data_IF_012456915659
#
_entry.id   IF_012456915659
#
_cell.length_a   1.000
_cell.length_b   1.000
_cell.length_c   1.000
_cell.angle_alpha   90.00
_cell.angle_beta   90.00
_cell.angle_gamma   90.00
#
_symmetry.space_group_name_H-M   'P 1'
#
loop_
_entity.id
_entity.type
_entity.pdbx_description
1 polymer ?
#
# COMPACT_ATOMS: atom_id res chain seq x y z
N UNK A 1 -1.10 -7.90 22.87
CA UNK A 1 -2.23 -7.33 22.36
C UNK A 1 -2.35 -6.40 21.14
N UNK A 2 -1.72 -5.04 21.00
CA UNK A 2 -2.09 -4.21 19.68
C UNK A 2 -0.45 -4.93 18.43
N UNK A 3 0.43 -5.63 19.27
CA UNK A 3 0.96 -7.01 18.16
C UNK A 3 0.90 -7.81 17.43
N UNK A 4 -0.32 -8.13 18.01
CA UNK A 4 -0.93 -9.05 17.41
C UNK A 4 -2.19 -8.72 16.51
N UNK A 5 -2.78 -7.42 16.63
CA UNK A 5 -3.48 -6.63 15.61
C UNK A 5 -2.63 -6.68 14.30
N UNK A 6 -1.44 -6.10 13.85
CA UNK A 6 -0.69 -5.85 12.92
C UNK A 6 -0.56 -6.82 12.23
N UNK A 7 -0.30 -8.10 13.45
CA UNK A 7 0.31 -9.78 12.28
C UNK A 7 -0.68 -10.15 11.68
N UNK A 8 -1.67 -9.83 11.85
CA UNK A 8 -3.06 -10.03 10.62
C UNK A 8 -3.42 -9.68 9.78
N UNK A 9 -3.11 -8.36 9.63
CA UNK A 9 -2.49 -7.55 8.34
C UNK A 9 -1.83 -8.16 6.95
N UNK A 10 -2.62 -7.74 6.01
CA UNK A 10 -1.58 -8.21 4.91
C UNK A 10 -0.85 -6.92 4.74
N UNK A 11 0.14 -7.76 3.50
CA UNK A 11 1.07 -6.45 3.21
C UNK A 11 0.33 -5.78 1.55
N UNK A 12 0.62 -4.27 1.36
CA UNK A 12 0.07 -4.15 0.36
C UNK A 12 1.31 -3.08 0.03
N UNK A 13 1.09 -2.88 -1.16
CA UNK A 13 1.67 -2.01 -1.96
C UNK A 13 0.79 -0.83 -2.53
N UNK A 14 0.37 0.44 -1.79
CA UNK A 14 -0.15 1.50 -2.07
C UNK A 14 0.49 2.57 -2.74
N UNK A 15 -0.02 2.34 -4.09
CA UNK A 15 0.63 3.46 -5.47
C UNK A 15 -0.68 4.25 -5.81
N UNK A 16 0.20 5.45 -6.50
CA UNK A 16 -0.74 6.50 -7.47
C UNK A 16 0.31 7.33 -8.05
N UNK A 17 -0.01 8.11 -8.79
CA UNK A 17 0.72 8.95 -9.91
C UNK A 17 1.01 10.52 -9.21
N UNK A 18 2.41 10.48 -9.72
CA UNK A 18 2.85 11.53 -9.36
C UNK A 18 3.57 12.77 -10.07
N UNK A 19 2.02 13.24 -10.51
CA UNK A 19 1.97 13.83 -12.41
C UNK A 19 1.87 12.53 -13.13
N UNK A 20 2.80 12.54 -14.33
CA UNK A 20 3.16 11.42 -14.72
C UNK A 20 3.69 9.79 -14.94
N UNK A 21 4.61 10.20 -13.73
CA UNK A 21 5.44 9.25 -12.82
C UNK A 21 4.87 8.17 -12.00
N UNK A 22 4.35 7.04 -12.11
CA UNK A 22 4.09 6.13 -11.20
C UNK A 22 5.03 6.22 -9.46
N UNK A 23 4.43 6.44 -8.42
CA UNK A 23 5.30 5.79 -7.29
C UNK A 23 4.22 5.25 -6.00
N UNK A 24 4.71 5.15 -4.86
CA UNK A 24 4.30 3.96 -4.12
C UNK A 24 4.59 3.80 -3.19
N UNK A 25 4.59 3.36 -1.93
CA UNK A 25 4.44 2.62 -0.41
C UNK A 25 4.29 1.41 -0.24
N UNK A 26 4.96 0.58 0.54
CA UNK A 26 4.56 -0.37 1.47
C UNK A 26 3.44 -0.38 2.36
N UNK A 27 2.45 -0.56 2.54
CA UNK A 27 1.52 -0.35 4.11
C UNK A 27 0.80 -1.77 3.98
N UNK A 28 0.35 -1.55 5.83
CA UNK A 28 -0.25 -2.74 5.86
C UNK A 28 -1.49 -2.30 6.66
N UNK A 29 -1.76 -1.05 6.16
CA UNK A 29 -2.91 -0.23 7.01
C UNK A 29 -4.22 -0.38 5.97
N UNK A 30 -4.70 -1.06 5.42
CA UNK A 30 -6.33 -1.03 4.49
C UNK A 30 -7.02 -1.79 5.00
N UNK A 31 -8.08 -1.27 4.90
CA UNK A 31 -9.52 -1.78 5.40
C UNK A 31 -10.94 -1.34 4.74
N UNK A 32 -11.41 -2.70 4.61
CA UNK A 32 -12.79 -2.03 3.72
C UNK A 32 -13.81 -1.17 5.26
N UNK A 33 -14.54 -0.53 4.43
CA UNK A 33 -15.06 0.86 5.35
C UNK A 33 -16.51 0.44 5.67
N UNK A 34 -16.98 0.77 3.96
CA UNK A 34 -18.34 -0.13 3.81
C UNK A 34 -18.15 -0.91 2.30
N UNK A 35 -19.32 -1.27 2.08
CA UNK A 35 -19.89 -2.53 0.98
C UNK A 35 -20.71 -1.85 -0.18
N UNK A 36 -21.44 -0.84 0.23
CA UNK A 36 -22.55 -0.53 -0.68
C UNK A 36 -22.50 1.13 -1.07
N UNK A 37 -21.70 1.90 -1.20
CA UNK A 37 -20.59 1.82 -1.70
C UNK A 37 -19.56 1.08 -1.64
N UNK A 38 -18.87 0.23 -2.33
CA UNK A 38 -17.71 -0.12 -1.63
C UNK A 38 -16.46 1.02 -1.25
N UNK A 39 -16.15 1.15 -0.37
CA UNK A 39 -14.95 2.24 0.14
C UNK A 39 -13.90 1.21 1.01
N UNK A 40 -12.34 1.92 0.46
CA UNK A 40 -11.40 1.18 1.48
C UNK A 40 -10.63 2.64 1.70
N UNK A 41 -10.36 2.58 3.37
CA UNK A 41 -9.03 3.42 3.82
C UNK A 41 -7.92 2.64 3.98
N UNK A 42 -7.08 3.25 3.78
CA UNK A 42 -5.48 3.51 3.87
C UNK A 42 -5.01 4.56 5.01
N UNK A 43 -4.25 4.40 5.55
CA UNK A 43 -3.67 5.20 6.82
C UNK A 43 -2.01 5.32 5.83
N UNK A 44 -1.72 6.56 5.93
CA UNK A 44 -0.53 7.13 5.05
C UNK A 44 0.27 8.10 5.89
N UNK A 45 1.88 7.78 6.26
CA UNK A 45 2.72 8.63 6.73
C UNK A 45 3.02 10.06 6.57
N UNK A 46 2.59 11.33 7.31
CA UNK A 46 2.80 12.11 7.13
C UNK A 46 4.24 12.46 5.66
N UNK A 47 5.00 11.83 6.52
CA UNK A 47 6.54 12.02 5.81
C UNK A 47 6.77 11.06 4.94
N UNK A 48 5.82 10.67 4.52
CA UNK A 48 6.15 9.32 3.45
C UNK A 48 5.29 10.42 2.18
N UNK A 49 6.46 10.45 1.06
CA UNK A 49 6.09 11.24 -0.29
C UNK A 49 5.00 10.84 -1.09
N UNK A 50 4.27 9.32 -0.90
CA UNK A 50 3.13 8.83 -1.22
C UNK A 50 1.89 9.39 -0.83
N UNK A 51 2.16 10.04 0.18
CA UNK A 51 0.93 10.98 0.74
C UNK A 51 0.61 12.45 0.30
N UNK A 52 1.71 12.78 -0.15
CA UNK A 52 1.29 14.19 -0.86
C UNK A 52 0.73 13.75 -2.34
N UNK A 53 1.34 12.87 -2.84
CA UNK A 53 1.06 12.62 -4.16
C UNK A 53 -0.14 11.95 -4.54
N UNK A 54 -0.66 10.93 -3.16
CA UNK A 54 -2.35 10.67 -3.13
C UNK A 54 -3.37 12.36 -2.84
N UNK A 55 -2.66 12.96 -2.36
CA UNK A 55 -3.20 14.02 -1.77
C UNK A 55 -3.13 15.19 -3.35
N UNK A 56 -2.75 15.22 -3.86
CA UNK A 56 -2.74 16.15 -5.22
C UNK A 56 -3.29 14.84 -6.32
N UNK A 57 -3.36 13.53 -6.67
CA UNK A 57 -3.94 13.13 -7.37
C UNK A 57 -5.46 12.75 -7.52
N UNK A 58 -5.24 12.59 -6.07
CA UNK A 58 -7.12 12.32 -5.67
C UNK A 58 -7.53 10.42 -5.70
N UNK A 59 -6.43 9.77 -6.64
CA UNK A 59 -6.67 8.84 -6.83
C UNK A 59 -5.40 7.10 -5.84
N UNK A 60 -5.59 6.46 -6.12
CA UNK A 60 -5.05 5.70 -5.26
C UNK A 60 -5.23 3.83 -5.69
N UNK A 61 -4.20 3.24 -6.20
CA UNK A 61 -4.44 1.74 -5.69
C UNK A 61 -3.83 0.81 -4.45
N UNK A 62 -4.61 -0.22 -4.08
CA UNK A 62 -4.41 -1.16 -3.08
C UNK A 62 -3.47 -2.49 -4.00
N UNK A 63 -2.47 -2.82 -4.52
CA UNK A 63 -1.80 -4.14 -4.62
C UNK A 63 -1.89 -4.84 -3.53
N UNK A 64 -2.25 -6.15 -3.58
CA UNK A 64 -2.26 -7.00 -2.65
C UNK A 64 -1.20 -8.25 -2.89
N UNK A 65 -0.17 -7.77 -2.29
CA UNK A 65 0.72 -8.88 -2.24
C UNK A 65 0.52 -10.28 -2.00
N UNK A 66 1.00 -11.05 -2.40
CA UNK A 66 1.32 -12.65 -2.05
C UNK A 66 2.37 -12.98 -1.29
N UNK A 67 2.32 -14.56 -0.88
CA UNK A 67 3.16 -15.09 -0.54
C UNK A 67 4.04 -16.03 -1.55
N UNK A 68 3.64 -15.62 -2.57
CA UNK A 68 4.85 -15.61 -4.19
C UNK A 68 5.32 -14.71 -4.47
N UNK A 69 4.73 -13.12 -3.93
CA UNK A 69 5.46 -12.21 -4.42
C UNK A 69 6.20 -12.16 -4.64
N UNK A 70 7.41 -10.89 -5.09
CA UNK A 70 8.64 -10.96 -4.79
C UNK A 70 8.97 -10.30 -3.65
N UNK A 71 9.41 -10.63 -2.39
CA UNK A 71 9.55 -9.86 -1.20
C UNK A 71 10.03 -9.17 -1.33
N UNK A 72 11.64 -8.32 -2.62
CA UNK A 72 12.25 -7.55 -2.56
C UNK A 72 11.13 -5.93 -2.90
N UNK A 73 9.97 -6.49 -3.38
CA UNK A 73 8.84 -5.50 -3.16
C UNK A 73 8.92 -4.26 -1.81
N UNK A 74 8.63 -4.99 -1.10
CA UNK A 74 8.22 -4.76 0.36
C UNK A 74 9.34 -3.63 0.56
N UNK A 75 10.63 -4.00 0.57
CA UNK A 75 11.69 -3.35 0.89
C UNK A 75 11.82 -2.14 -0.24
N UNK A 76 11.94 -1.73 -1.05
CA UNK A 76 11.80 -0.88 -2.21
C UNK A 76 10.69 0.26 -2.50
N UNK A 77 9.49 -0.53 -1.77
CA UNK A 77 8.22 0.47 -1.76
C UNK A 77 8.90 0.95 0.00
N UNK A 78 8.98 0.70 1.11
CA UNK A 78 9.10 0.29 2.17
C UNK A 78 10.22 1.36 2.65
N UNK A 79 11.47 1.32 1.93
CA UNK A 79 12.62 1.70 3.08
C UNK A 79 13.19 2.93 1.76
N UNK A 80 12.62 3.14 0.93
CA UNK A 80 13.08 4.09 -0.35
C UNK A 80 12.12 5.29 -0.44
N UNK A 81 12.30 6.44 -0.99
CA UNK A 81 11.56 7.61 -1.23
C UNK A 81 11.35 8.20 -2.56
N UNK A 82 10.11 8.09 -3.01
CA UNK A 82 9.75 8.63 -4.28
C UNK A 82 10.13 9.30 -5.12
N UNK A 83 10.65 10.67 -4.30
CA UNK A 83 11.20 11.73 -4.47
C UNK A 83 12.15 11.93 -5.20
N UNK A 84 13.19 10.52 -4.78
CA UNK A 84 14.36 10.60 -4.78
C UNK A 84 14.83 9.37 -6.08
N UNK A 85 14.01 8.59 -6.13
CA UNK A 85 14.43 7.67 -7.36
C UNK A 85 12.80 7.31 -7.90
N UNK A 86 12.53 6.71 -8.91
CA UNK A 86 11.55 6.35 -9.37
C UNK A 86 11.60 4.93 -8.99
N UNK A 87 10.27 4.68 -8.13
CA UNK A 87 10.42 3.37 -7.65
C UNK A 87 10.03 2.24 -8.51
N UNK A 88 9.20 2.07 -9.45
CA UNK A 88 8.71 1.69 -10.44
C UNK A 88 9.84 0.85 -11.50
N UNK A 89 10.57 1.77 -11.57
CA UNK A 89 12.07 1.28 -12.45
C UNK A 89 12.26 0.00 -12.27
N UNK A 90 12.59 -1.10 -13.86
CA UNK A 90 12.51 -2.02 -13.58
C UNK A 90 11.00 -3.10 -12.77
N UNK A 91 10.15 -2.77 -12.66
CA UNK A 91 8.81 -3.46 -12.36
C UNK A 91 8.12 -3.56 -12.88
N UNK A 92 7.40 -5.00 -12.92
CA UNK A 92 6.05 -4.98 -13.70
C UNK A 92 4.58 -4.68 -13.25
N UNK A 93 4.56 -3.24 -14.10
CA UNK A 93 3.28 -2.96 -13.10
C UNK A 93 2.18 -2.82 -15.00
N UNK A 94 1.02 -2.55 -14.50
CA UNK A 94 0.05 -2.25 -15.44
C UNK A 94 -0.75 -0.75 -14.74
N UNK A 95 -1.57 0.13 -15.47
CA UNK A 95 -2.39 0.93 -15.09
C UNK A 95 -3.63 0.69 -15.40
N UNK A 96 -4.12 0.76 -14.43
CA UNK A 96 -5.82 0.98 -14.05
C UNK A 96 -6.68 2.00 -13.60
N UNK A 97 -7.66 2.32 -14.37
CA UNK A 97 -8.29 3.97 -13.86
C UNK A 97 -6.95 4.64 -14.50
N UNK A 98 -5.57 4.94 -15.14
CA UNK A 98 -4.97 5.70 -14.75
C UNK A 98 -3.62 5.64 -13.41
N UNK A 99 -3.93 4.76 -12.63
CA UNK A 99 -3.06 4.33 -11.62
C UNK A 99 -2.60 3.29 -11.80
N UNK A 100 -1.20 2.56 -11.51
CA UNK A 100 -0.08 1.80 -11.64
C UNK A 100 -0.50 0.96 -10.18
N UNK A 101 -0.58 -0.80 -11.24
CA UNK A 101 -1.15 -1.67 -10.17
C UNK A 101 0.30 -2.69 -9.97
N UNK A 102 0.74 -3.47 -9.02
CA UNK A 102 1.53 -4.53 -9.27
C UNK A 102 1.30 -5.52 -10.06
N UNK A 103 1.93 -6.03 -10.98
CA UNK A 103 1.32 -7.30 -11.89
C UNK A 103 1.56 -8.31 -10.81
N UNK A 104 2.92 -8.50 -9.86
CA UNK A 104 3.07 -9.44 -9.05
C UNK A 104 2.44 -9.26 -7.76
N UNK A 105 1.62 -9.15 -7.82
CA UNK A 105 -0.01 -9.34 -6.70
C UNK A 105 -0.95 -10.21 -6.85
N UNK A 106 -0.83 -10.46 -5.71
CA UNK A 106 -2.45 -11.70 -5.78
C UNK A 106 -3.67 -10.84 -6.81
N UNK A 107 -4.18 -9.63 -5.86
CA UNK A 107 -5.39 -8.77 -6.93
C UNK A 107 -4.80 -7.58 -6.43
N UNK A 108 -5.69 -6.45 -7.05
CA UNK A 108 -5.21 -5.14 -7.08
C UNK A 108 -7.26 -4.47 -6.17
N UNK A 109 -7.38 -3.15 -6.13
CA UNK A 109 -8.07 -2.33 -5.95
C UNK A 109 -7.83 -1.22 -6.36
N UNK A 110 -8.44 -0.61 -7.18
CA UNK A 110 -8.52 1.28 -7.30
C UNK A 110 -9.57 1.82 -7.11
N UNK A 111 -9.25 2.80 -6.22
CA UNK A 111 -9.98 4.01 -5.58
C UNK A 111 -10.02 5.15 -5.99
N UNK A 112 -10.95 6.26 -5.85
CA UNK A 112 -10.99 7.55 -5.88
C UNK A 112 -11.07 8.20 -4.27
N UNK A 113 -10.07 9.06 -4.52
CA UNK A 113 -10.19 9.43 -2.45
C UNK A 113 -11.48 10.30 -2.57
N UNK A 114 -12.97 10.35 -1.60
CA UNK A 114 -14.05 10.79 -1.20
C UNK A 114 -13.73 11.67 0.58
N UNK A 115 -12.99 11.52 0.37
CA UNK A 115 -12.67 11.74 2.28
C UNK A 115 -11.36 11.60 2.82
N UNK A 116 -11.34 12.12 3.55
CA UNK A 116 -9.20 12.28 4.31
C UNK A 116 -9.85 12.23 6.06
N UNK A 117 -9.03 11.62 6.89
CA UNK A 117 -8.58 12.13 7.91
C UNK A 117 -7.52 12.54 8.44
N UNK A 118 -7.16 13.91 9.30
CA UNK A 118 -5.70 13.83 9.22
C UNK A 118 -5.23 13.48 10.85
N UNK A 119 -4.58 12.59 11.32
CA UNK A 119 -4.33 12.26 12.18
C UNK A 119 -2.84 13.59 12.80
N UNK A 120 -1.81 12.79 14.15
CA UNK A 120 -0.38 13.86 14.46
C UNK A 120 0.31 13.16 13.88
N UNK A 121 -0.22 12.39 12.73
CA UNK A 121 1.74 11.34 12.07
C UNK A 121 1.11 11.20 10.49
N UNK A 122 -0.68 10.45 10.60
CA UNK A 122 -0.74 9.98 9.37
C UNK A 122 -2.15 10.62 8.77
N UNK A 123 -2.35 10.70 7.27
CA UNK A 123 -3.81 11.04 6.70
C UNK A 123 -4.55 9.59 6.34
N UNK A 124 -5.19 9.39 6.93
CA UNK A 124 -6.24 8.54 6.35
C UNK A 124 -6.76 8.94 5.18
N UNK A 125 -7.05 8.48 4.20
CA UNK A 125 -7.48 8.35 2.64
C UNK A 125 -8.78 7.73 2.57
N UNK A 126 -9.83 7.54 2.67
CA UNK A 126 -11.02 7.01 2.04
C UNK A 126 -11.58 7.37 0.38
N UNK A 127 -11.11 5.83 0.06
CA UNK A 127 -11.37 6.08 -1.44
C UNK A 127 -12.60 5.33 -1.60
N UNK A 128 -13.68 5.58 -2.62
CA UNK A 128 -14.29 4.69 -3.47
C UNK A 128 -13.69 3.81 -4.65
N UNK A 129 -14.13 2.86 -4.63
CA UNK A 129 -13.59 1.32 -5.11
C UNK A 129 -13.84 1.53 -6.85
N UNK A 130 -13.27 2.03 -7.50
CA UNK A 130 -13.68 2.23 -9.27
C UNK A 130 -13.13 1.17 -9.55
N UNK A 131 -12.17 0.46 -9.72
CA UNK A 131 -11.66 -0.66 -9.98
C UNK A 131 -11.25 -2.05 -9.26
N UNK A 132 -11.53 -3.56 -9.31
CA UNK A 132 -10.68 -4.31 -8.65
C UNK A 132 -10.71 -5.36 -9.53
N UNK A 133 -9.47 -5.89 -9.28
CA UNK A 133 -9.75 -7.61 -9.87
C UNK A 133 -8.82 -8.56 -8.84
N UNK A 134 -8.92 -9.69 -9.27
CA UNK A 134 -8.14 -10.72 -8.94
C UNK A 134 -6.91 -11.57 -9.84
N UNK A 135 -5.76 -11.11 -9.80
CA UNK A 135 -5.10 -11.51 -10.65
C UNK A 135 -4.10 -12.98 -10.77
N UNK A 136 -4.06 -13.37 -9.33
CA UNK A 136 -3.77 -14.66 -9.04
C UNK A 136 -4.39 -15.47 -8.06
N UNK A 137 -4.61 -16.50 -7.78
CA UNK A 137 -5.05 -17.88 -7.05
C UNK A 137 -3.68 -17.98 -6.11
N UNK A 138 -3.47 -16.98 -5.21
CA UNK A 138 -1.96 -16.95 -4.14
C UNK A 138 -2.60 -16.61 -3.15
N UNK A 139 -2.26 -17.22 -1.72
CA UNK A 139 -2.48 -16.51 -0.51
C UNK A 139 -1.96 -15.26 -0.53
N UNK A 140 -2.92 -14.28 0.11
CA UNK A 140 -2.21 -13.11 0.38
C UNK A 140 -1.37 -13.12 1.79
N UNK A 141 -0.34 -12.02 1.13
CA UNK A 141 0.90 -12.43 2.12
C UNK A 141 0.49 -11.53 3.67
N UNK A 142 0.22 -11.80 4.78
CA UNK A 142 -0.22 -11.62 5.98
C UNK A 142 1.65 -11.05 6.72
N UNK A 143 1.50 -9.59 7.50
CA UNK A 143 2.56 -9.21 8.03
C UNK A 143 3.25 -10.63 9.55
N UNK A 144 2.45 -11.42 9.47
CA UNK A 144 3.46 -12.11 10.06
C UNK A 144 4.09 -13.04 8.92
N UNK A 145 3.48 -13.70 8.33
CA UNK A 145 4.51 -14.15 7.20
C UNK A 145 5.73 -13.26 7.04
N UNK A 146 5.65 -11.93 6.15
CA UNK A 146 6.62 -11.70 6.20
C UNK A 146 7.69 -11.42 7.34
N UNK A 147 7.30 -11.43 8.57
CA UNK A 147 8.58 -11.11 9.44
C UNK A 147 8.99 -12.35 10.24
N UNK A 148 8.01 -13.33 10.09
CA UNK A 148 8.49 -14.59 10.51
C UNK A 148 9.46 -15.68 9.23
N UNK A 149 8.79 -15.87 8.40
CA UNK A 149 9.10 -16.55 7.23
C UNK A 149 10.18 -15.84 6.31
N UNK A 150 10.09 -14.81 6.00
CA UNK A 150 10.91 -13.58 4.96
C UNK A 150 11.77 -13.08 6.04
N UNK A 151 11.41 -13.07 7.38
CA UNK A 151 12.30 -12.31 8.28
C UNK A 151 12.33 -10.86 8.27
N UNK A 152 11.38 -10.46 7.27
CA UNK A 152 11.60 -9.02 6.95
C UNK A 152 11.14 -7.77 8.19
N UNK A 153 11.91 -6.30 8.03
CA UNK A 153 11.70 -5.58 8.49
C UNK A 153 10.92 -4.71 8.18
N UNK A 154 9.96 -3.77 9.63
CA UNK A 154 9.03 -2.56 9.17
C UNK A 154 9.88 -1.06 9.07
N UNK A 155 9.34 -0.32 8.25
CA UNK A 155 10.22 0.99 8.20
C UNK A 155 9.75 1.85 9.08
N UNK A 156 10.42 2.76 9.28
CA UNK A 156 10.23 3.86 11.05
C UNK A 156 8.95 4.07 10.69
N UNK A 157 8.80 4.96 9.16
CA UNK A 157 7.20 5.27 9.00
C UNK A 157 6.25 4.57 8.91
N UNK A 158 5.60 3.32 8.72
CA UNK A 158 4.46 2.29 9.11
C UNK A 158 3.87 2.58 10.13
N UNK A 159 2.86 2.74 10.26
CA UNK A 159 2.03 2.40 11.82
C UNK A 159 2.01 1.69 12.68
N UNK A 160 2.58 0.62 12.38
CA UNK A 160 3.13 -0.46 12.80
C UNK A 160 4.30 -0.82 13.79
N UNK A 161 5.08 0.70 13.15
CA UNK A 161 6.73 0.29 13.65
C UNK A 161 6.50 0.54 14.65
N UNK A 162 7.30 -0.52 15.35
CA UNK A 162 7.76 -0.92 16.85
C UNK A 162 9.52 -0.74 16.86
N UNK A 163 9.91 0.17 17.69
CA UNK A 163 11.25 0.49 18.11
C UNK A 163 11.79 -0.83 18.85
N UNK A 164 12.98 -1.04 17.84
CA UNK A 164 13.64 -2.74 18.54
C UNK A 164 14.37 -2.21 19.70
N UNK A 165 14.11 -2.62 20.79
CA UNK A 165 14.67 -2.53 22.18
C UNK A 165 15.61 -2.69 22.20
#
# INVERSE_FOLDING_TARGET
AASDVYKRQDVYIVSTMDQERPTGCTANSAMQVTSSPATIAVSINHDNYTNSCIDNSGVFAVSILSEESDSTLIGRFGFMSGRDMDKFDGINYSVKEGVPVIDDACAYIVCKVVDRMETSSHTVFLGEVIDADTLKSAPPMTYAYYHNVIKGKSPKNAPTYLPED
#
